data_IF_316422180678
#
_entry.id   IF_316422180678
#
_cell.length_a   1.000
_cell.length_b   1.000
_cell.length_c   1.000
_cell.angle_alpha   90.00
_cell.angle_beta   90.00
_cell.angle_gamma   90.00
#
_symmetry.space_group_name_H-M   'P 1'
#
loop_
_entity.id
_entity.type
_entity.pdbx_description
1 polymer ?
#
# COMPACT_ATOMS: atom_id res chain seq x y z
N UNK A 1 58.81 47.92 -8.51
CA UNK A 1 57.90 48.55 -7.85
C UNK A 1 56.34 47.50 -7.70
N UNK A 2 56.16 46.18 -7.58
CA UNK A 2 55.12 45.46 -7.57
C UNK A 2 55.18 44.29 -6.84
N UNK A 3 55.07 43.70 -5.60
CA UNK A 3 54.86 42.45 -4.97
C UNK A 3 53.77 42.06 -5.18
N UNK A 4 54.15 40.75 -6.11
CA UNK A 4 52.92 40.18 -6.16
C UNK A 4 52.59 39.25 -4.93
N UNK A 5 51.69 39.10 -4.31
CA UNK A 5 50.77 38.63 -3.21
C UNK A 5 50.55 37.22 -3.88
N UNK A 6 51.30 36.77 -3.72
CA UNK A 6 50.77 35.01 -4.07
C UNK A 6 50.05 34.34 -2.42
N UNK A 7 48.53 34.21 -2.87
CA UNK A 7 47.63 33.62 -2.19
C UNK A 7 48.39 32.27 -1.60
N UNK A 8 48.78 32.13 -0.38
CA UNK A 8 49.20 30.73 0.28
C UNK A 8 47.89 29.76 0.58
N UNK A 9 47.81 29.02 -0.59
CA UNK A 9 46.33 28.13 -0.25
C UNK A 9 47.16 27.08 1.11
N UNK A 10 46.33 27.13 1.98
CA UNK A 10 46.36 26.09 2.91
C UNK A 10 46.09 25.01 2.96
N UNK A 11 47.19 23.48 2.81
CA UNK A 11 46.76 22.58 2.55
C UNK A 11 45.95 21.63 4.00
N UNK A 12 44.85 21.01 3.56
CA UNK A 12 43.93 20.33 4.53
C UNK A 12 45.01 19.52 5.92
N UNK A 13 44.54 20.21 7.00
CA UNK A 13 45.68 19.81 8.48
C UNK A 13 44.89 18.06 8.37
N UNK A 14 46.05 17.57 8.88
CA UNK A 14 45.15 15.88 10.04
C UNK A 14 44.09 15.81 10.06
N UNK A 15 44.18 16.77 11.21
CA UNK A 15 42.97 17.17 12.39
C UNK A 15 41.93 17.51 11.69
N UNK A 16 42.11 18.33 11.17
CA UNK A 16 40.52 18.91 10.32
C UNK A 16 40.25 17.78 9.23
N UNK A 17 40.94 16.63 8.91
CA UNK A 17 40.30 15.49 8.68
C UNK A 17 39.70 14.72 9.29
N UNK A 18 40.22 14.95 10.41
CA UNK A 18 39.93 13.47 11.47
C UNK A 18 38.46 14.54 12.35
N UNK A 19 38.32 15.67 12.15
CA UNK A 19 37.48 16.46 12.32
C UNK A 19 35.68 16.19 11.57
N UNK A 20 36.13 16.56 10.58
CA UNK A 20 34.95 15.93 9.28
C UNK A 20 34.54 14.50 9.44
N UNK A 21 35.61 13.45 9.96
CA UNK A 21 35.40 11.99 9.33
C UNK A 21 34.39 12.07 10.69
N UNK A 22 34.95 12.61 12.26
CA UNK A 22 34.10 12.61 13.17
C UNK A 22 32.61 12.82 12.94
N UNK A 23 32.12 14.56 12.54
CA UNK A 23 31.36 14.74 12.03
C UNK A 23 30.19 14.14 11.16
N UNK A 24 30.82 13.64 10.08
CA UNK A 24 30.60 12.56 9.25
C UNK A 24 29.61 11.31 9.62
N UNK A 25 30.41 10.63 10.51
CA UNK A 25 30.21 9.31 11.24
C UNK A 25 28.55 9.69 11.57
N UNK A 26 28.97 10.45 13.38
CA UNK A 26 27.84 11.18 14.09
C UNK A 26 26.80 11.29 13.47
N UNK A 27 26.62 12.37 12.20
CA UNK A 27 25.30 12.84 11.22
C UNK A 27 25.14 11.20 10.52
N UNK A 28 26.04 10.01 10.32
CA UNK A 28 25.66 9.26 9.12
C UNK A 28 24.88 7.83 10.57
N UNK A 29 25.30 8.10 11.17
CA UNK A 29 24.53 7.25 12.72
C UNK A 29 23.25 7.49 13.03
N UNK A 30 23.09 9.37 13.44
CA UNK A 30 22.38 9.55 13.39
C UNK A 30 20.78 8.97 12.04
N UNK A 31 21.12 9.37 10.94
CA UNK A 31 20.59 9.18 9.60
C UNK A 31 20.07 7.43 9.71
N UNK A 32 21.33 6.48 9.62
CA UNK A 32 20.51 5.29 9.69
C UNK A 32 20.07 4.71 10.79
N UNK A 33 19.33 5.63 11.99
CA UNK A 33 18.06 5.56 12.64
C UNK A 33 16.92 5.61 12.53
N UNK A 34 16.68 6.75 11.18
CA UNK A 34 15.81 7.26 10.99
C UNK A 34 15.50 6.61 9.60
N UNK A 35 16.24 5.56 8.92
CA UNK A 35 15.88 5.39 7.90
C UNK A 35 14.83 4.68 7.46
N UNK A 36 15.16 3.61 8.33
CA UNK A 36 13.62 2.17 8.42
C UNK A 36 12.72 3.08 8.63
N UNK A 37 11.57 3.79 9.59
CA UNK A 37 10.92 4.82 10.06
C UNK A 37 10.18 5.15 8.56
N UNK A 38 11.08 6.10 8.22
CA UNK A 38 10.57 6.36 6.34
C UNK A 38 10.49 5.94 5.43
N UNK A 39 11.12 4.62 4.98
CA UNK A 39 10.75 3.81 4.61
C UNK A 39 9.34 3.09 4.77
N UNK A 40 9.21 3.01 5.90
CA UNK A 40 8.07 1.65 6.30
C UNK A 40 6.67 2.63 6.20
N UNK A 41 6.99 3.86 6.70
CA UNK A 41 5.89 5.20 6.27
C UNK A 41 5.85 5.79 4.66
N UNK A 42 6.63 5.45 3.68
CA UNK A 42 6.77 5.00 2.50
C UNK A 42 6.23 4.44 1.76
N UNK A 43 5.89 3.12 2.61
CA UNK A 43 5.69 2.26 1.98
C UNK A 43 3.94 2.05 2.23
N UNK A 44 3.74 2.10 3.72
CA UNK A 44 2.46 2.24 3.98
C UNK A 44 1.50 3.42 3.00
N UNK A 45 2.09 4.58 2.96
CA UNK A 45 1.49 5.80 2.17
C UNK A 45 1.27 5.04 0.91
N UNK A 46 1.88 4.31 0.31
CA UNK A 46 2.14 4.09 -1.42
C UNK A 46 0.84 3.03 -1.65
N UNK A 47 0.62 1.90 -0.52
CA UNK A 47 -0.33 1.00 -0.37
C UNK A 47 -1.82 1.68 -0.23
N UNK A 48 -1.60 2.68 0.70
CA UNK A 48 -3.00 3.55 0.67
C UNK A 48 -3.26 4.11 -0.40
N UNK A 49 -2.40 4.95 -1.06
CA UNK A 49 -3.03 4.97 -2.61
C UNK A 49 -3.22 4.21 -3.51
N UNK A 50 -3.01 3.20 -3.47
CA UNK A 50 -3.56 1.67 -4.32
C UNK A 50 -4.96 1.43 -3.89
N UNK A 51 -4.83 1.46 -2.83
CA UNK A 51 -6.39 0.99 -1.88
C UNK A 51 -7.35 2.10 -2.68
N UNK A 52 -7.15 3.65 -1.95
CA UNK A 52 -7.44 4.85 -2.53
C UNK A 52 -8.08 4.60 -3.98
N UNK A 53 -7.30 4.52 -4.76
CA UNK A 53 -7.35 3.99 -6.57
C UNK A 53 -8.18 3.22 -6.41
N UNK A 54 -8.11 1.77 -5.72
CA UNK A 54 -9.30 0.81 -6.29
C UNK A 54 -10.35 1.23 -5.82
N UNK A 55 -11.04 1.80 -3.99
CA UNK A 55 -12.20 2.17 -4.29
C UNK A 55 -12.81 3.12 -4.62
N UNK A 56 -12.03 3.93 -5.31
CA UNK A 56 -12.36 4.95 -6.54
C UNK A 56 -13.05 3.81 -7.42
N UNK A 57 -12.45 3.43 -8.01
CA UNK A 57 -12.41 2.76 -9.25
C UNK A 57 -14.16 1.94 -9.26
N UNK A 58 -14.05 1.13 -7.47
CA UNK A 58 -15.16 0.50 -7.05
C UNK A 58 -16.16 1.40 -7.42
N UNK A 59 -16.34 2.41 -6.90
CA UNK A 59 -17.47 3.36 -6.31
C UNK A 59 -18.12 3.63 -8.04
N UNK A 60 -17.22 3.88 -9.17
CA UNK A 60 -17.20 4.60 -10.61
C UNK A 60 -17.74 3.25 -11.29
N UNK A 61 -17.32 2.13 -11.10
CA UNK A 61 -18.10 0.67 -12.08
C UNK A 61 -19.48 0.54 -11.10
N UNK A 62 -19.54 0.19 -9.82
CA UNK A 62 -20.64 0.68 -9.31
C UNK A 62 -21.86 1.27 -10.01
N UNK A 63 -21.74 3.05 -10.05
CA UNK A 63 -22.19 4.02 -10.19
C UNK A 63 -22.72 4.01 -12.23
N UNK A 64 -21.96 2.90 -12.92
CA UNK A 64 -22.01 2.71 -14.16
C UNK A 64 -23.09 1.14 -14.33
N UNK A 65 -22.89 0.31 -13.35
CA UNK A 65 -23.64 -0.61 -13.46
C UNK A 65 -25.24 0.02 -13.19
N UNK A 66 -25.34 1.13 -12.02
CA UNK A 66 -26.37 1.23 -11.71
C UNK A 66 -27.41 2.17 -12.61
N UNK A 67 -26.64 2.96 -13.30
CA UNK A 67 -27.14 4.11 -14.64
C UNK A 67 -27.48 3.15 -16.15
N UNK A 68 -26.68 1.96 -15.82
CA UNK A 68 -27.48 1.10 -17.05
C UNK A 68 -28.21 0.27 -16.87
N UNK A 69 -29.02 0.06 -15.71
CA UNK A 69 -29.67 -0.28 -14.92
C UNK A 69 -29.52 -2.13 -15.32
N UNK A 70 -27.99 -2.42 -14.88
CA UNK A 70 -27.53 -3.70 -15.00
C UNK A 70 -26.76 -4.65 -13.37
N UNK A 71 -27.11 -3.35 -12.44
CA UNK A 71 -27.03 -4.04 -11.46
C UNK A 71 -27.91 -5.21 -10.59
N UNK A 72 -27.91 -6.06 -11.77
CA UNK A 72 -28.50 -7.27 -11.28
C UNK A 72 -27.71 -8.32 -10.43
N UNK A 73 -28.15 -9.02 -9.62
CA UNK A 73 -27.57 -9.49 -8.46
C UNK A 73 -26.05 -10.12 -8.90
N UNK A 74 -26.47 -10.68 -10.22
CA UNK A 74 -25.13 -11.41 -10.98
C UNK A 74 -23.98 -10.88 -10.73
N UNK A 75 -24.06 -9.66 -11.77
CA UNK A 75 -22.78 -8.62 -12.04
C UNK A 75 -22.50 -8.07 -10.50
N UNK A 76 -22.97 -7.97 -9.14
CA UNK A 76 -22.41 -7.41 -7.87
C UNK A 76 -21.63 -8.52 -8.04
N UNK A 77 -22.05 -9.79 -7.62
CA UNK A 77 -21.18 -10.83 -6.93
C UNK A 77 -20.00 -11.07 -7.75
N UNK A 78 -19.86 -10.69 -9.45
CA UNK A 78 -19.16 -10.44 -10.25
C UNK A 78 -18.16 -9.56 -9.65
N UNK A 79 -18.61 -8.16 -9.47
CA UNK A 79 -17.73 -7.30 -9.32
C UNK A 79 -17.39 -7.26 -7.61
N UNK A 80 -17.84 -8.49 -6.44
CA UNK A 80 -17.55 -9.21 -5.41
C UNK A 80 -16.26 -9.80 -5.62
N UNK A 81 -16.42 -10.32 -6.87
CA UNK A 81 -15.30 -12.10 -6.89
C UNK A 81 -14.29 -11.50 -8.18
N UNK A 82 -14.31 -10.48 -8.75
CA UNK A 82 -13.32 -9.79 -9.87
C UNK A 82 -12.13 -9.06 -9.08
N UNK A 83 -10.60 -9.32 -9.63
CA UNK A 83 -9.44 -9.00 -9.27
C UNK A 83 -10.25 -7.19 -9.48
N UNK A 84 -9.72 -6.49 -8.05
CA UNK A 84 -10.04 -5.32 -8.20
C UNK A 84 -8.64 -4.75 -8.76
N UNK A 85 -7.39 -4.99 -8.98
CA UNK A 85 -6.55 -4.47 -9.61
C UNK A 85 -6.44 -4.48 -11.59
N UNK A 86 -7.70 -5.28 -12.01
CA UNK A 86 -8.09 -4.78 -13.23
C UNK A 86 -9.19 -3.81 -13.46
N UNK A 87 -9.48 -3.23 -12.63
CA UNK A 87 -10.18 -2.06 -12.98
C UNK A 87 -9.78 -0.71 -12.91
N UNK A 88 -8.09 -0.94 -12.23
CA UNK A 88 -7.77 0.40 -12.22
C UNK A 88 -6.51 0.35 -13.82
N UNK A 89 -7.32 2.19 -14.39
CA UNK A 89 -6.21 2.18 -15.96
C UNK A 89 -4.67 1.72 -15.59
N UNK A 90 -4.02 2.13 -14.69
CA UNK A 90 -2.40 1.91 -14.66
C UNK A 90 -2.31 0.39 -13.68
N UNK A 91 -1.82 -0.39 -13.91
CA UNK A 91 -1.69 -1.49 -12.98
C UNK A 91 -0.43 -0.95 -12.20
N UNK A 92 -0.06 -1.18 -10.63
CA UNK A 92 0.59 -1.31 -9.93
C UNK A 92 1.52 -1.69 -10.64
N UNK A 93 2.95 -1.24 -10.73
CA UNK A 93 4.04 -1.48 -10.75
C UNK A 93 4.95 -3.08 -9.66
N UNK A 94 4.29 -3.08 -8.65
CA UNK A 94 4.50 -4.01 -7.51
C UNK A 94 3.11 -4.71 -7.45
N UNK A 95 2.57 -4.96 -8.23
CA UNK A 95 1.47 -5.93 -8.81
C UNK A 95 2.16 -7.75 -9.53
N UNK A 96 2.16 -8.45 -8.23
CA UNK A 96 2.85 -9.90 -8.94
C UNK A 96 1.79 -10.59 -9.30
N UNK A 97 0.64 -10.70 -9.70
CA UNK A 97 -0.37 -11.18 -10.37
C UNK A 97 -1.68 -12.13 -9.40
N UNK A 98 -1.90 -13.16 -9.79
CA UNK A 98 -2.76 -13.98 -9.13
C UNK A 98 -2.55 -15.08 -9.33
N UNK A 99 -2.06 -15.36 -7.65
CA UNK A 99 -2.17 -16.55 -7.17
C UNK A 99 -3.23 -17.40 -6.82
N UNK A 100 -3.03 -18.64 -6.94
CA UNK A 100 -3.93 -19.93 -5.92
C UNK A 100 -3.56 -20.09 -4.32
N UNK A 101 -4.21 -19.58 -3.52
CA UNK A 101 -3.65 -19.96 -1.87
C UNK A 101 -2.02 -19.22 -1.58
N UNK A 102 -1.91 -18.68 -1.84
CA UNK A 102 -0.30 -17.61 -1.98
C UNK A 102 -0.07 -17.86 -0.40
N UNK A 103 1.35 -18.14 -0.21
CA UNK A 103 2.21 -18.24 1.16
C UNK A 103 2.89 -17.17 0.78
N UNK A 104 2.82 -16.49 2.81
CA UNK A 104 3.98 -15.38 2.47
C UNK A 104 5.27 -15.14 2.04
N UNK A 105 6.15 -16.60 1.39
CA UNK A 105 7.65 -16.46 1.27
C UNK A 105 6.78 -16.60 -0.03
N UNK A 106 5.98 -17.20 -0.71
CA UNK A 106 6.19 -17.46 -2.35
C UNK A 106 6.17 -16.15 -3.03
N UNK A 107 5.91 -14.38 -2.63
CA UNK A 107 5.91 -13.40 -3.35
C UNK A 107 7.02 -12.68 -2.12
N UNK A 108 7.59 -12.12 -3.24
CA UNK A 108 8.74 -11.32 -2.59
C UNK A 108 7.69 -10.08 -1.95
N UNK A 109 8.63 -9.17 -0.86
CA UNK A 109 7.70 -8.09 0.20
C UNK A 109 7.82 -6.97 -0.86
N UNK A 110 6.82 -6.07 -0.49
CA UNK A 110 6.30 -4.81 -0.85
C UNK A 110 5.35 -5.18 -2.44
N UNK A 111 5.05 -6.21 -2.68
CA UNK A 111 4.02 -6.92 -3.64
C UNK A 111 2.56 -6.61 -3.01
N UNK A 112 1.86 -6.64 -4.09
CA UNK A 112 0.19 -6.40 -4.44
C UNK A 112 0.14 -7.83 -5.06
N UNK A 113 -0.65 -9.18 -4.51
CA UNK A 113 -1.18 -10.56 -4.85
C UNK A 113 -2.39 -10.88 -4.42
N UNK A 114 -3.46 -11.35 -6.09
CA UNK A 114 -4.90 -11.62 -6.08
C UNK A 114 -4.89 -13.21 -5.29
N UNK A 115 -5.51 -13.46 -4.15
CA UNK A 115 -5.84 -14.67 -4.10
C UNK A 115 -6.74 -15.23 -5.03
N UNK A 116 -6.38 -15.75 -5.74
CA UNK A 116 -7.93 -16.56 -6.36
C UNK A 116 -8.98 -17.58 -5.34
N UNK A 117 -8.28 -18.11 -4.40
CA UNK A 117 -9.23 -18.85 -3.28
C UNK A 117 -9.98 -18.33 -2.88
N UNK A 118 -9.57 -17.31 -2.15
CA UNK A 118 -10.25 -16.36 -1.03
C UNK A 118 -10.92 -15.39 -1.91
N UNK A 119 -10.47 -14.64 -3.01
CA UNK A 119 -10.68 -13.53 -3.84
C UNK A 119 -10.07 -12.21 -2.87
N UNK A 120 -9.28 -12.37 -2.11
CA UNK A 120 -8.67 -11.18 -1.47
C UNK A 120 -7.68 -10.52 -2.19
N UNK A 121 -7.44 -9.22 -2.16
CA UNK A 121 -5.66 -8.85 -2.61
C UNK A 121 -5.35 -8.08 -1.35
N UNK A 122 -4.31 -8.97 -1.50
CA UNK A 122 -3.18 -9.37 -0.65
C UNK A 122 -2.02 -8.38 -0.79
N UNK A 123 -1.22 -7.51 0.31
CA UNK A 123 -0.18 -6.35 0.07
C UNK A 123 0.50 -7.47 0.85
N UNK A 124 1.71 -7.47 0.76
CA UNK A 124 2.80 -8.14 1.39
C UNK A 124 3.82 -7.17 1.76
N UNK A 125 4.03 -6.79 3.22
CA UNK A 125 5.00 -5.43 3.57
C UNK A 125 6.30 -5.94 3.76
N UNK A 126 7.10 -5.05 3.22
CA UNK A 126 8.80 -5.60 3.31
C UNK A 126 9.13 -4.70 4.55
N UNK A 127 8.77 -3.85 4.64
CA UNK A 127 9.37 -2.70 5.86
C UNK A 127 8.56 -2.73 7.04
N UNK A 128 8.61 -3.66 8.14
CA UNK A 128 7.05 -4.23 9.02
C UNK A 128 8.03 -3.95 10.44
N UNK A 129 8.49 -3.41 10.56
CA UNK A 129 9.42 -2.85 11.81
C UNK A 129 8.89 -2.40 13.27
N UNK A 130 7.34 -1.79 12.56
CA UNK A 130 6.17 -1.25 13.35
C UNK A 130 5.60 -1.87 13.17
N UNK A 131 5.25 -2.61 11.94
CA UNK A 131 3.43 -3.09 11.66
C UNK A 131 3.45 -4.50 12.46
N UNK A 132 2.18 -4.36 13.03
CA UNK A 132 1.32 -5.36 14.25
C UNK A 132 0.73 -6.53 13.35
N UNK A 133 1.78 -7.36 12.93
CA UNK A 133 0.27 -8.49 11.57
C UNK A 133 -0.83 -9.12 12.45
N UNK A 134 -2.09 -9.26 11.51
CA UNK A 134 -2.84 -9.92 11.74
C UNK A 134 -3.29 -11.28 12.94
N UNK A 135 -4.01 -11.50 13.05
CA UNK A 135 -4.24 -13.10 13.97
C UNK A 135 -3.65 -14.08 12.90
N UNK A 136 -3.23 -14.54 12.22
CA UNK A 136 -2.49 -15.51 11.52
C UNK A 136 -0.82 -15.29 11.60
N UNK A 137 -0.24 -13.97 12.33
CA UNK A 137 1.15 -13.47 12.53
C UNK A 137 1.99 -13.22 11.48
N UNK A 138 1.21 -13.35 10.18
CA UNK A 138 1.77 -13.15 8.75
C UNK A 138 1.70 -11.07 8.67
N UNK A 139 3.02 -11.08 7.71
CA UNK A 139 3.28 -9.51 7.59
C UNK A 139 2.40 -9.22 6.04
N UNK A 140 1.29 -9.32 6.14
CA UNK A 140 0.10 -9.24 5.11
C UNK A 140 -0.90 -8.33 5.50
N UNK A 141 -1.65 -7.77 4.61
CA UNK A 141 -3.30 -7.47 4.60
C UNK A 141 -3.46 -7.56 3.65
N UNK A 142 -4.90 -8.22 4.28
CA UNK A 142 -5.77 -8.82 3.62
C UNK A 142 -6.91 -7.71 3.01
N UNK A 143 -7.03 -7.49 1.78
CA UNK A 143 -8.28 -6.94 1.66
C UNK A 143 -9.18 -7.20 0.77
N UNK A 144 -10.45 -7.14 0.94
CA UNK A 144 -11.64 -8.06 0.36
C UNK A 144 -12.90 -6.74 0.08
N UNK A 145 -13.39 -6.56 -0.97
CA UNK A 145 -14.47 -6.41 -2.05
C UNK A 145 -15.93 -6.16 -0.86
N UNK A 146 -16.08 -5.55 -0.05
CA UNK A 146 -17.22 -5.62 0.88
C UNK A 146 -18.37 -4.93 -0.21
N UNK A 147 -19.95 -5.40 -0.38
CA UNK A 147 -21.16 -5.09 -0.72
C UNK A 147 -21.80 -5.17 0.66
N UNK A 148 -22.17 -4.14 1.06
CA UNK A 148 -23.12 -3.59 1.93
C UNK A 148 -24.57 -3.44 1.48
N UNK A 149 -25.57 -4.25 1.53
CA UNK A 149 -27.17 -4.15 0.96
C UNK A 149 -27.90 -2.96 2.55
N UNK A 150 -28.71 -1.96 2.01
CA UNK A 150 -29.56 -2.34 3.08
C UNK A 150 -30.94 -2.01 2.42
N UNK A 151 -31.90 -2.78 3.46
CA UNK A 151 -33.02 -2.80 3.30
C UNK A 151 -33.81 -1.96 2.86
N UNK A 152 -34.27 -1.96 1.50
CA UNK A 152 -35.67 -0.84 1.21
C UNK A 152 -36.78 -1.00 2.13
N UNK A 153 -36.43 0.14 3.07
CA UNK A 153 -38.15 0.59 3.38
C UNK A 153 -39.19 0.19 2.79
N UNK A 154 -40.02 -0.72 2.83
CA UNK A 154 -41.51 -1.38 1.90
C UNK A 154 -41.64 -2.01 1.01
N UNK A 155 -40.37 -2.53 0.78
CA UNK A 155 -40.21 -4.55 -0.08
C UNK A 155 -39.99 -5.13 0.47
N UNK A 156 -41.01 -6.24 0.26
CA UNK A 156 -41.22 -7.76 0.86
C UNK A 156 -40.06 -8.40 -0.06
N UNK A 157 -39.26 -7.60 -0.88
CA UNK A 157 -38.10 -8.69 -1.86
C UNK A 157 -36.90 -8.93 -1.65
N UNK A 158 -36.17 -9.87 -1.36
CA UNK A 158 -35.17 -10.59 -0.09
C UNK A 158 -33.97 -9.48 -0.88
N UNK A 159 -34.13 -8.67 -1.79
CA UNK A 159 -32.87 -7.82 -2.38
C UNK A 159 -33.13 -6.05 -1.64
N UNK A 160 -32.20 -5.78 -1.09
CA UNK A 160 -32.10 -4.79 -0.07
C UNK A 160 -31.15 -3.86 -1.39
N UNK A 161 -31.72 -2.35 -1.45
CA UNK A 161 -30.56 -1.84 -2.11
C UNK A 161 -29.39 -1.62 -1.76
N UNK A 162 -28.20 -1.84 -2.72
CA UNK A 162 -26.89 -1.50 -2.47
C UNK A 162 -26.52 -0.15 -1.85
N UNK A 163 -26.12 -0.19 -0.69
CA UNK A 163 -25.48 1.31 -0.13
C UNK A 163 -24.43 1.84 0.45
N UNK A 164 -23.28 0.39 0.41
CA UNK A 164 -22.01 0.55 0.46
C UNK A 164 -21.07 -0.13 -0.12
N UNK A 165 -20.23 0.19 -1.03
CA UNK A 165 -19.13 -0.67 -2.05
C UNK A 165 -18.02 0.10 -1.03
N UNK A 166 -17.48 -0.58 -0.26
CA UNK A 166 -16.08 -0.42 0.46
C UNK A 166 -14.93 -1.93 -0.07
N UNK A 167 -13.88 -1.01 -0.21
CA UNK A 167 -13.03 -1.91 -0.18
C UNK A 167 -12.37 -2.05 1.06
N UNK A 168 -12.53 -3.19 1.96
CA UNK A 168 -11.58 -2.97 3.63
C UNK A 168 -10.86 -3.91 3.67
N UNK A 169 -9.77 -3.99 4.96
CA UNK A 169 -8.99 -5.22 5.33
C UNK A 169 -9.88 -5.80 5.89
N UNK A 170 -9.74 -7.25 5.55
CA UNK A 170 -10.45 -8.64 5.99
C UNK A 170 -9.87 -8.86 7.63
N UNK A 171 -8.71 -8.49 7.98
CA UNK A 171 -8.30 -8.29 9.50
C UNK A 171 -8.52 -6.73 9.81
N UNK A 172 -8.15 -5.77 11.41
CA UNK A 172 -8.13 -5.30 11.02
C UNK A 172 -6.30 -5.08 11.72
N UNK A 173 -5.72 -4.19 11.08
CA UNK A 173 -4.05 -4.39 10.59
C UNK A 173 -3.85 -3.19 11.88
N UNK A 174 -2.62 -3.16 12.18
CA UNK A 174 -2.01 -2.02 13.08
C UNK A 174 -0.45 -1.23 12.28
N UNK A 175 -0.13 -0.68 11.95
CA UNK A 175 1.10 -0.19 11.60
C UNK A 175 2.37 0.96 11.83
N UNK A 176 1.35 1.76 12.76
CA UNK A 176 2.52 2.71 13.51
C UNK A 176 1.18 2.94 14.59
N UNK A 177 1.62 2.48 15.86
CA UNK A 177 0.60 3.51 16.94
C UNK A 177 0.40 4.37 17.05
#
# INVERSE_FOLDING_TARGET
MALGTWHSHKGFTLIELIIVITIIVILAGMFLVRVPFYQEQAEKAAMQQVEGAIQSALVLRYGTLMTRGAANEKELSRLASDNPIGWLQQKPKNYAGEYFAPSPRAVAPGQWVFDLQSRDLIYIVDHGDYFTPGKDGNKWIRFHVQLGFEPVLGSSDKGGELVTTLFVPAEPYRWFD
#
